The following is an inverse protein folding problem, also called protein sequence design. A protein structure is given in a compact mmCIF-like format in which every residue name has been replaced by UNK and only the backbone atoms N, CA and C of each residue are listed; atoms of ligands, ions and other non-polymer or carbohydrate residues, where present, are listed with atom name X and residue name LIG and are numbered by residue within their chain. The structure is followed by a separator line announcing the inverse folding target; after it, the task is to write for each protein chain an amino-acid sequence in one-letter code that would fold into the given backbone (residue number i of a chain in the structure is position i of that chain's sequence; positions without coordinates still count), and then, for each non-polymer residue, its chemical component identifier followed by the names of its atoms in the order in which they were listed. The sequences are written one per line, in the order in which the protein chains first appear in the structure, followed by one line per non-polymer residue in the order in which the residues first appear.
data_IF_669632065703
#
_entry.id   IF_669632065703
#
_cell.length_a   1.000
_cell.length_b   1.000
_cell.length_c   1.000
_cell.angle_alpha   90.00
_cell.angle_beta   90.00
_cell.angle_gamma   90.00
#
_symmetry.space_group_name_H-M   'P 1'
#
loop_
_entity.id
_entity.type
_entity.pdbx_description
1 polymer ?
#
# COMPACT_ATOMS: atom_id res chain seq x y z
N UNK A 1 33.59 8.65 44.30
CA UNK A 1 33.85 8.94 43.13
C UNK A 1 34.16 9.77 42.40
N UNK A 2 34.95 9.47 41.77
CA UNK A 2 35.32 10.78 40.34
C UNK A 2 34.12 11.25 39.28
N UNK A 3 34.67 12.82 39.81
CA UNK A 3 32.84 13.44 38.81
C UNK A 3 32.89 13.44 36.94
N UNK A 4 34.28 12.62 36.79
CA UNK A 4 34.39 12.18 35.16
C UNK A 4 33.25 10.50 34.84
N UNK A 5 33.69 9.95 36.23
CA UNK A 5 33.29 8.78 36.11
C UNK A 5 31.87 8.39 36.16
N UNK A 6 30.97 9.44 36.96
CA UNK A 6 29.79 10.00 36.90
C UNK A 6 28.98 10.21 35.88
N UNK A 7 29.83 11.17 35.34
CA UNK A 7 29.26 11.86 33.80
C UNK A 7 29.82 10.63 32.38
N UNK A 8 30.19 9.60 32.58
CA UNK A 8 30.32 8.47 31.63
C UNK A 8 29.38 7.45 32.02
N UNK A 9 29.08 7.15 33.15
CA UNK A 9 27.40 6.45 33.50
C UNK A 9 26.34 6.98 33.11
N UNK A 10 25.96 8.34 33.07
CA UNK A 10 25.15 9.32 32.90
C UNK A 10 25.17 9.22 30.94
N UNK A 11 26.07 9.24 30.43
CA UNK A 11 26.41 9.38 29.01
C UNK A 11 25.70 7.90 28.20
N UNK A 12 26.24 6.69 29.43
CA UNK A 12 25.67 5.31 28.48
C UNK A 12 24.69 5.40 28.93
N UNK A 13 23.98 5.32 29.86
CA UNK A 13 22.54 5.73 30.48
C UNK A 13 21.43 6.25 29.45
N UNK A 14 22.33 7.33 29.11
CA UNK A 14 21.53 7.80 28.07
C UNK A 14 21.39 7.10 26.72
N UNK A 15 22.53 6.80 26.33
CA UNK A 15 22.61 6.27 25.00
C UNK A 15 21.78 4.75 25.17
N UNK A 16 21.84 4.16 26.08
CA UNK A 16 20.62 2.76 26.62
C UNK A 16 19.58 3.04 25.95
N UNK A 17 18.75 4.51 26.60
CA UNK A 17 17.64 4.68 26.67
C UNK A 17 17.36 5.00 25.23
N UNK A 18 17.79 5.90 24.61
CA UNK A 18 17.89 5.99 23.22
C UNK A 18 17.98 5.03 22.14
N UNK A 19 18.40 3.83 22.61
CA UNK A 19 18.45 2.64 22.18
C UNK A 19 17.08 1.87 21.84
N UNK A 20 16.94 1.48 23.15
CA UNK A 20 15.11 0.90 24.34
C UNK A 20 14.77 1.99 23.24
N UNK A 21 14.27 3.14 23.24
CA UNK A 21 13.14 3.76 22.58
C UNK A 21 13.37 3.60 21.01
N UNK A 22 14.35 3.85 20.29
CA UNK A 22 14.50 3.44 19.08
C UNK A 22 13.86 2.09 18.99
N UNK A 23 14.68 1.24 19.49
CA UNK A 23 13.95 -0.25 19.37
C UNK A 23 12.21 -0.89 19.35
N UNK A 24 12.29 -0.06 20.63
CA UNK A 24 10.58 0.19 20.97
C UNK A 24 10.13 1.02 19.48
N UNK A 25 10.11 1.90 18.94
CA UNK A 25 9.68 2.49 17.91
C UNK A 25 9.54 1.38 16.58
N UNK A 26 10.62 1.15 16.01
CA UNK A 26 11.10 -0.03 15.32
C UNK A 26 10.06 -0.89 15.18
N UNK A 27 9.36 -1.62 16.33
CA UNK A 27 8.76 -3.06 16.85
C UNK A 27 7.30 -2.45 16.91
N UNK A 28 7.10 -1.21 17.98
CA UNK A 28 5.98 -1.00 17.60
C UNK A 28 5.06 0.09 17.49
N UNK A 29 5.61 1.38 16.27
CA UNK A 29 5.18 1.80 15.16
C UNK A 29 3.67 1.18 15.02
N UNK A 30 2.69 1.99 15.17
CA UNK A 30 1.49 1.60 14.50
C UNK A 30 1.46 1.53 13.27
N UNK A 31 0.26 0.47 12.76
CA UNK A 31 0.09 0.37 10.92
C UNK A 31 -0.23 1.86 10.51
N UNK A 32 -0.46 1.85 9.45
CA UNK A 32 -0.82 3.03 8.81
C UNK A 32 -2.24 2.33 8.42
N UNK A 33 -2.12 1.44 8.31
CA UNK A 33 -3.69 1.02 7.05
C UNK A 33 -4.19 0.44 8.19
N UNK A 34 -5.66 0.87 8.70
CA UNK A 34 -6.53 0.43 9.21
C UNK A 34 -7.98 0.56 8.80
N UNK A 35 -8.76 0.12 9.23
CA UNK A 35 -10.65 -0.27 8.73
C UNK A 35 -10.82 1.64 8.75
N UNK A 36 -10.08 2.49 9.75
CA UNK A 36 -10.67 3.51 9.70
C UNK A 36 -9.92 4.64 8.36
N UNK A 37 -8.43 4.36 7.93
CA UNK A 37 -7.92 4.91 6.94
C UNK A 37 -8.19 4.51 5.81
N UNK A 38 -8.70 3.45 5.68
CA UNK A 38 -8.05 2.70 4.38
C UNK A 38 -10.05 3.04 3.14
N UNK A 39 -10.61 3.19 4.00
CA UNK A 39 -11.73 3.92 3.08
C UNK A 39 -11.45 5.53 2.73
N UNK A 40 -10.87 6.22 3.75
CA UNK A 40 -10.54 7.31 3.54
C UNK A 40 -9.28 7.49 2.02
N UNK A 41 -8.78 6.96 2.20
CA UNK A 41 -7.27 6.96 1.49
C UNK A 41 -8.03 6.44 -0.04
N UNK A 42 -9.22 5.76 0.24
CA UNK A 42 -9.56 4.96 -1.21
C UNK A 42 -10.45 6.09 -1.87
N UNK A 43 -11.42 7.37 -1.01
CA UNK A 43 -11.96 8.09 -0.96
C UNK A 43 -11.49 9.62 -1.70
N UNK A 44 -9.85 9.58 -0.92
CA UNK A 44 -9.20 10.53 -1.82
C UNK A 44 -8.55 10.50 -2.98
N UNK A 45 -8.28 9.05 -3.73
CA UNK A 45 -8.23 8.57 -4.74
C UNK A 45 -9.04 8.55 -5.22
N UNK A 46 -10.47 8.66 -5.53
CA UNK A 46 -11.51 7.65 -5.57
C UNK A 46 -11.45 7.85 -7.31
N UNK A 47 -10.80 9.08 -8.12
CA UNK A 47 -10.88 9.01 -9.35
C UNK A 47 -9.99 8.12 -10.14
N UNK A 48 -8.96 8.37 -9.41
CA UNK A 48 -7.77 7.31 -10.23
C UNK A 48 -7.94 5.71 -10.01
N UNK A 49 -8.04 5.32 -8.56
CA UNK A 49 -8.80 3.89 -8.53
C UNK A 49 -9.74 3.55 -9.63
N UNK A 50 -10.59 4.26 -9.74
CA UNK A 50 -12.05 4.40 -10.28
C UNK A 50 -11.65 3.93 -11.95
N UNK A 51 -10.69 5.00 -12.74
CA UNK A 51 -10.06 4.83 -13.95
C UNK A 51 -8.75 3.66 -14.42
N UNK A 52 -8.59 3.34 -13.60
CA UNK A 52 -7.50 2.16 -13.51
C UNK A 52 -7.81 0.94 -13.98
N UNK A 53 -8.97 0.69 -12.71
CA UNK A 53 -9.67 -0.32 -12.35
C UNK A 53 -10.56 -0.39 -14.08
N UNK A 54 -11.32 0.30 -13.96
CA UNK A 54 -12.49 0.15 -14.85
C UNK A 54 -11.59 -0.26 -16.20
N UNK A 55 -10.44 0.69 -16.78
CA UNK A 55 -9.72 0.61 -18.43
C UNK A 55 -9.07 -1.16 -18.01
N UNK A 56 -8.44 -1.29 -17.29
CA UNK A 56 -7.83 -3.14 -17.04
C UNK A 56 -9.00 -3.92 -17.08
N UNK A 57 -10.28 -3.73 -16.53
CA UNK A 57 -11.78 -4.50 -16.58
C UNK A 57 -12.12 -4.86 -18.01
N UNK A 58 -11.97 -3.28 -18.62
CA UNK A 58 -12.09 -3.29 -20.44
C UNK A 58 -11.55 -3.85 -21.41
N UNK A 59 -9.77 -4.35 -20.76
CA UNK A 59 -8.80 -4.74 -21.57
C UNK A 59 -8.50 -5.95 -21.51
N UNK A 60 -9.22 -6.96 -20.37
CA UNK A 60 -9.18 -8.07 -19.78
C UNK A 60 -7.68 -8.39 -20.41
N UNK A 61 -6.72 -7.60 -19.98
CA UNK A 61 -5.04 -8.37 -20.29
C UNK A 61 -4.59 -8.27 -19.33
N UNK A 62 -4.78 -9.34 -18.49
CA UNK A 62 -3.52 -10.08 -17.21
C UNK A 62 -2.00 -8.86 -17.18
N UNK A 63 -1.96 -8.38 -16.21
CA UNK A 63 -1.00 -7.58 -15.90
C UNK A 63 -0.58 -7.30 -14.45
N UNK A 64 0.71 -6.84 -14.64
CA UNK A 64 1.16 -6.98 -12.80
C UNK A 64 2.37 -5.59 -12.94
N UNK A 65 1.99 -4.58 -12.06
CA UNK A 65 2.87 -3.10 -12.48
C UNK A 65 2.93 -2.74 -10.92
N UNK A 66 4.34 -2.94 -10.98
CA UNK A 66 5.26 -2.78 -9.26
C UNK A 66 6.20 -1.69 -9.28
N UNK A 67 6.07 -0.80 -10.58
CA UNK A 67 6.93 0.58 -10.24
C UNK A 67 6.95 1.45 -11.56
N UNK A 68 6.88 2.93 -10.80
CA UNK A 68 6.91 4.34 -12.23
C UNK A 68 7.65 3.94 -13.39
N UNK A 69 7.32 3.73 -13.94
CA UNK A 69 7.61 3.21 -15.65
C UNK A 69 8.88 3.76 -15.76
N UNK A 70 10.44 3.37 -16.22
CA UNK A 70 11.36 3.74 -17.04
C UNK A 70 10.77 3.37 -18.41
N UNK A 71 11.24 5.10 -19.10
CA UNK A 71 11.31 5.15 -20.17
C UNK A 71 10.03 5.29 -21.44
N UNK A 72 9.46 4.22 -20.97
CA UNK A 72 8.87 3.63 -21.90
C UNK A 72 6.95 3.72 -21.40
N UNK A 73 6.48 4.58 -20.19
CA UNK A 73 5.40 4.58 -19.76
C UNK A 73 3.88 3.06 -20.28
N UNK A 74 4.56 2.26 -20.47
CA UNK A 74 3.83 1.58 -21.36
C UNK A 74 2.81 0.05 -20.44
N UNK A 75 3.46 -0.11 -19.29
CA UNK A 75 2.97 -1.13 -18.38
C UNK A 75 2.72 -2.22 -18.89
N UNK A 76 3.12 -2.89 -20.03
CA UNK A 76 3.03 -3.80 -20.96
C UNK A 76 1.47 -3.84 -21.64
N UNK A 77 1.11 -2.38 -21.43
CA UNK A 77 -0.53 -2.24 -22.01
C UNK A 77 0.19 -1.28 -23.58
N UNK A 78 -0.44 -1.34 -24.79
CA UNK A 78 -0.25 -0.36 -26.04
C UNK A 78 -0.79 0.87 -25.27
N UNK A 79 -0.23 1.65 -26.03
CA UNK A 79 -0.46 3.15 -25.89
C UNK A 79 -1.48 3.27 -26.98
N UNK A 80 -3.15 4.01 -26.60
CA UNK A 80 -3.83 4.39 -27.40
C UNK A 80 -4.05 5.45 -27.54
N UNK A 81 -4.16 6.34 -28.22
CA UNK A 81 -4.65 8.34 -28.33
C UNK A 81 -6.05 8.02 -27.89
N UNK A 82 -6.80 7.71 -26.80
CA UNK A 82 -7.93 7.86 -26.42
C UNK A 82 -8.23 8.18 -25.09
N UNK A 83 -9.33 9.12 -24.96
CA UNK A 83 -9.32 9.50 -23.56
C UNK A 83 -9.61 8.51 -22.16
N UNK A 84 -10.43 7.51 -22.21
CA UNK A 84 -10.00 6.24 -21.26
C UNK A 84 -8.13 6.06 -20.97
N UNK A 85 -7.66 5.50 -22.02
CA UNK A 85 -6.35 5.60 -21.83
C UNK A 85 -5.59 6.56 -21.36
N UNK A 86 -5.84 7.87 -21.28
CA UNK A 86 -5.13 8.81 -20.86
C UNK A 86 -5.37 8.93 -19.36
N UNK A 87 -6.82 9.11 -18.87
CA UNK A 87 -7.50 8.62 -17.35
C UNK A 87 -6.47 7.40 -16.66
N UNK A 88 -6.68 6.66 -17.49
CA UNK A 88 -5.60 4.98 -17.05
C UNK A 88 -4.21 5.46 -16.38
N UNK A 89 -3.41 6.08 -17.56
CA UNK A 89 -2.40 6.35 -17.27
C UNK A 89 -2.07 7.53 -16.11
N UNK A 90 -2.80 8.47 -16.19
CA UNK A 90 -2.43 9.88 -14.93
C UNK A 90 -2.92 8.76 -13.72
N UNK A 91 -3.83 8.07 -13.71
CA UNK A 91 -4.50 7.30 -12.64
C UNK A 91 -3.42 6.35 -11.96
N UNK A 92 -2.55 5.29 -12.62
CA UNK A 92 -1.90 4.68 -12.75
C UNK A 92 -0.62 5.40 -11.56
N UNK A 93 -0.06 6.35 -12.43
CA UNK A 93 0.86 7.39 -12.23
C UNK A 93 0.41 8.14 -10.70
N UNK A 94 -0.62 8.59 -10.48
CA UNK A 94 -0.94 8.83 -9.15
C UNK A 94 -1.08 8.08 -8.40
N UNK A 95 -1.11 7.00 -7.97
CA UNK A 95 -1.61 6.10 -7.37
C UNK A 95 -0.42 5.50 -6.70
N UNK A 96 0.84 4.91 -7.95
CA UNK A 96 2.07 4.38 -7.77
C UNK A 96 3.28 5.66 -7.00
N UNK A 97 2.64 7.12 -7.47
CA UNK A 97 3.50 7.95 -6.81
C UNK A 97 3.16 7.87 -5.08
N UNK A 98 1.71 7.54 -4.50
CA UNK A 98 1.43 7.98 -3.21
C UNK A 98 0.96 7.19 -2.27
N UNK A 99 0.05 5.69 -3.03
CA UNK A 99 -0.28 5.00 -2.14
C UNK A 99 -0.87 3.50 -2.21
N UNK A 100 -0.10 3.08 -3.50
CA UNK A 100 0.21 2.06 -3.86
C UNK A 100 1.69 1.69 -4.56
N UNK A 101 2.29 0.32 -3.87
CA UNK A 101 3.72 -0.44 -4.70
C UNK A 101 3.29 -0.95 -5.77
N UNK A 102 1.99 -1.52 -5.96
CA UNK A 102 2.04 -2.25 -6.92
C UNK A 102 -0.10 -2.62 -7.59
N UNK A 103 -0.17 -2.37 -8.86
CA UNK A 103 -1.65 -3.18 -9.89
C UNK A 103 -0.91 -4.46 -10.03
N UNK A 104 -2.22 -5.17 -10.02
CA UNK A 104 -2.95 -6.35 -10.38
C UNK A 104 -3.85 -6.34 -11.23
N UNK A 105 -3.78 -7.18 -12.25
CA UNK A 105 -5.40 -7.40 -13.12
C UNK A 105 -5.03 -8.82 -12.97
N UNK A 106 -5.79 -9.98 -12.77
CA UNK A 106 -6.30 -11.53 -12.93
C UNK A 106 -7.44 -11.71 -12.89
N UNK A 107 -7.70 -12.91 -13.82
CA UNK A 107 -9.66 -13.41 -13.60
C UNK A 107 -10.79 -12.77 -13.54
N UNK A 108 -10.92 -11.34 -14.28
CA UNK A 108 -11.12 -10.35 -13.81
C UNK A 108 -11.41 -8.95 -12.38
N UNK A 109 -10.26 -9.48 -11.57
CA UNK A 109 -10.55 -8.68 -10.73
C UNK A 109 -9.55 -7.68 -10.82
N UNK A 110 -9.06 -6.36 -10.54
CA UNK A 110 -7.98 -5.49 -10.47
C UNK A 110 -7.67 -5.40 -8.67
N UNK A 111 -6.44 -5.69 -8.46
CA UNK A 111 -5.96 -5.82 -6.96
C UNK A 111 -4.85 -4.57 -7.02
N UNK A 112 -5.08 -3.53 -6.24
CA UNK A 112 -4.37 -2.52 -5.42
C UNK A 112 -3.81 -2.95 -4.80
N UNK A 113 -2.18 -3.21 -4.51
CA UNK A 113 -1.49 -3.63 -2.91
C UNK A 113 -0.99 -2.48 -2.74
N UNK A 114 -1.03 -2.04 -1.45
CA UNK A 114 -0.51 -0.58 -0.64
C UNK A 114 1.11 -1.26 0.25
N UNK A 115 1.71 0.29 0.42
CA UNK A 115 3.17 -0.49 0.76
C UNK A 115 2.93 -1.23 2.38
N UNK A 116 3.68 -2.18 3.17
CA UNK A 116 4.26 -2.38 4.16
C UNK A 116 3.91 -1.66 5.05
N UNK A 117 2.86 -1.54 6.04
CA UNK A 117 3.03 -0.98 7.13
C UNK A 117 3.44 -1.23 8.76
N UNK A 118 3.45 -0.43 9.49
CA UNK A 118 3.76 -0.42 11.17
C UNK A 118 4.92 -0.92 11.23
N UNK A 119 5.40 -1.21 12.82
CA UNK A 119 6.26 -1.70 13.43
C UNK A 119 6.76 -3.12 13.16
N UNK A 120 7.89 -3.73 13.62
CA UNK A 120 8.06 -5.66 13.07
C UNK A 120 6.90 -5.98 13.64
N UNK A 121 6.28 -5.68 15.12
CA UNK A 121 5.36 -6.40 15.76
C UNK A 121 3.92 -6.57 15.47
N UNK A 122 3.80 -5.56 14.31
CA UNK A 122 2.13 -5.36 14.58
C UNK A 122 2.34 -4.38 12.54
N UNK A 123 3.37 -5.22 12.04
CA UNK A 123 3.28 -5.35 10.48
C UNK A 123 2.05 -5.68 9.60
N UNK A 124 1.47 -4.71 9.22
CA UNK A 124 -0.10 -4.82 8.18
C UNK A 124 0.59 -5.22 6.48
N UNK A 125 -0.25 -6.03 6.23
CA UNK A 125 -0.18 -5.51 4.24
C UNK A 125 -1.80 -5.01 3.98
N UNK A 126 -1.94 -4.33 3.01
CA UNK A 126 -3.16 -4.02 2.84
C UNK A 126 -3.36 -3.79 1.24
N UNK A 127 -4.68 -4.01 0.59
CA UNK A 127 -4.86 -4.03 -0.87
C UNK A 127 -6.16 -3.25 -0.80
N UNK A 128 -6.74 -2.55 -1.97
CA UNK A 128 -7.70 -2.84 -2.57
C UNK A 128 -8.37 -3.41 -3.96
N UNK A 129 -9.34 -4.46 -4.08
CA UNK A 129 -9.55 -5.22 -5.01
C UNK A 129 -10.83 -4.64 -5.84
N UNK A 130 -11.01 -4.64 -6.69
CA UNK A 130 -12.12 -4.21 -7.80
C UNK A 130 -12.54 -5.56 -8.27
N UNK A 131 -14.02 -5.71 -8.25
CA UNK A 131 -14.39 -7.54 -8.85
C UNK A 131 -14.77 -8.09 -8.31
N UNK A 132 -14.94 -9.28 -8.37
CA UNK A 132 -15.99 -10.46 -8.17
C UNK A 132 -14.96 -11.07 -7.16
N UNK A 133 -13.68 -11.66 -7.34
CA UNK A 133 -12.84 -12.40 -6.96
C UNK A 133 -12.44 -11.92 -5.66
N UNK A 134 -12.05 -12.81 -4.58
CA UNK A 134 -11.26 -12.24 -3.66
C UNK A 134 -9.56 -12.52 -3.74
N UNK A 135 -8.70 -11.02 -3.77
CA UNK A 135 -7.15 -11.94 -3.91
C UNK A 135 -7.24 -13.05 -3.23
N UNK A 136 -5.93 -13.83 -4.04
CA UNK A 136 -5.57 -15.42 -3.46
C UNK A 136 -4.71 -14.99 -1.90
N UNK A 137 -4.16 -13.69 -2.22
CA UNK A 137 -2.98 -13.40 -1.31
C UNK A 137 -2.65 -12.49 -0.12
N UNK A 138 -4.00 -12.49 0.46
CA UNK A 138 -4.12 -11.49 1.82
C UNK A 138 -4.75 -12.28 3.09
N UNK A 139 -5.92 -13.91 2.82
CA UNK A 139 -5.86 -14.89 3.93
C UNK A 139 -6.73 -13.38 4.88
N UNK A 140 -7.28 -12.69 4.44
CA UNK A 140 -7.42 -11.56 5.30
C UNK A 140 -9.50 -11.09 5.21
N UNK A 141 -9.99 -10.96 5.57
CA UNK A 141 -11.44 -10.69 5.40
C UNK A 141 -11.57 -9.61 4.91
N UNK A 142 -12.77 -10.07 4.07
CA UNK A 142 -13.16 -8.68 2.45
C UNK A 142 -13.88 -7.63 3.63
N UNK A 143 -13.66 -6.80 3.41
CA UNK A 143 -14.45 -5.73 4.11
C UNK A 143 -14.78 -4.65 2.81
N UNK A 144 -16.10 -4.47 2.62
CA UNK A 144 -16.88 -3.49 1.58
C UNK A 144 -16.49 -2.64 2.06
N UNK A 145 -16.51 -1.44 0.56
CA UNK A 145 -16.04 -0.04 0.26
C UNK A 145 -17.95 0.24 0.24
N UNK A 146 -18.25 1.68 0.41
CA UNK A 146 -19.73 2.10 0.62
C UNK A 146 -20.02 1.78 -0.95
N UNK A 147 -18.82 1.07 -2.06
CA UNK A 147 -19.39 1.30 -3.72
C UNK A 147 -19.48 0.32 -4.12
N UNK A 148 -20.90 -0.27 -4.59
CA UNK A 148 -20.27 -1.57 -5.81
C UNK A 148 -19.48 -2.14 -5.83
N UNK A 149 -18.44 -3.32 -5.92
CA UNK A 149 -17.90 -3.97 -6.51
C UNK A 149 -16.21 -3.57 -5.87
N UNK A 150 -16.54 -2.76 -4.86
CA UNK A 150 -15.46 -2.26 -4.29
C UNK A 150 -14.64 -3.49 -2.83
N UNK A 151 -13.54 -3.55 -2.51
CA UNK A 151 -13.52 -3.92 -1.38
C UNK A 151 -11.90 -3.39 -0.89
N UNK A 152 -11.45 -3.58 0.47
CA UNK A 152 -10.55 -3.47 0.83
C UNK A 152 -9.76 -4.54 1.67
N UNK A 153 -8.97 -5.07 2.02
CA UNK A 153 -8.48 -6.18 2.88
C UNK A 153 -6.85 -5.58 3.39
N UNK A 154 -6.67 -5.83 4.90
CA UNK A 154 -5.88 -6.11 5.76
C UNK A 154 -5.89 -7.06 6.28
N UNK A 155 -4.05 -7.59 6.21
CA UNK A 155 -3.95 -8.85 6.66
C UNK A 155 -2.61 -8.01 7.90
N UNK A 156 -2.50 -8.56 8.89
CA UNK A 156 -1.26 -8.73 10.02
C UNK A 156 -0.60 -9.61 9.48
N UNK A 157 0.90 -9.70 9.48
CA UNK A 157 1.74 -10.72 9.50
C UNK A 157 1.88 -11.10 10.93
N UNK A 158 1.52 -12.69 11.31
CA UNK A 158 1.63 -13.96 12.31
C UNK A 158 2.84 -13.97 11.55
N UNK A 159 4.06 -13.68 12.45
CA UNK A 159 5.56 -14.53 12.07
C UNK A 159 5.17 -15.69 13.15
#
# INVERSE_FOLDING_TARGET
MSNAKLRHWIYLAIGFLILVAAGWFLLMRPARYTDETMPEIFSEHRAAFQAVAVYLCSKDIPTNITAVPTIDERFGIPVEDTDPYHAYNDGIIELLHTEIDSVRYADGTVTFMTPESGGFAVRCRSAFAYGNVPPEESGAPRNPLPESNWYYFISMKEE
#
